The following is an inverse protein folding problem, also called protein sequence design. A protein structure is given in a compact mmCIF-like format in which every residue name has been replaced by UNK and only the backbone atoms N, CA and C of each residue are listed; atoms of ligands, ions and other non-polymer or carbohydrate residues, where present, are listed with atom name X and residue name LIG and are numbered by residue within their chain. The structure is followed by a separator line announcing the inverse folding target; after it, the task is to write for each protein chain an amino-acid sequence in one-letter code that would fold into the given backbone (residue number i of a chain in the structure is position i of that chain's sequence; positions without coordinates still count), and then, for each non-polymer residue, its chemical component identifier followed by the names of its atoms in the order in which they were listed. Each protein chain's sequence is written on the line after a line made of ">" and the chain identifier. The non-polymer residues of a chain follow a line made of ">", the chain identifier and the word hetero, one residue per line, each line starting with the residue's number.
data_IF_338401119935
#
_entry.id   IF_338401119935
#
_cell.length_a   1.000
_cell.length_b   1.000
_cell.length_c   1.000
_cell.angle_alpha   90.00
_cell.angle_beta   90.00
_cell.angle_gamma   90.00
#
_symmetry.space_group_name_H-M   'P 1'
#
loop_
_entity.id
_entity.type
_entity.pdbx_description
1 polymer ?
#
# COMPACT_ATOMS: atom_id res chain seq x y z
N UNK A 1 45.17 11.27 60.79
CA UNK A 1 45.85 11.47 59.80
C UNK A 1 47.31 10.91 60.21
N UNK A 2 47.47 9.55 59.83
CA UNK A 2 48.90 9.05 60.09
C UNK A 2 50.47 9.78 60.47
N UNK A 3 50.53 10.11 61.95
CA UNK A 3 51.81 10.77 62.53
C UNK A 3 53.50 10.58 61.66
N UNK A 4 53.63 8.98 60.82
CA UNK A 4 54.36 8.88 59.86
C UNK A 4 54.15 9.59 58.31
N UNK A 5 53.28 10.06 58.05
CA UNK A 5 52.97 10.97 56.83
C UNK A 5 53.34 11.85 56.69
N UNK A 6 53.02 12.73 57.74
CA UNK A 6 53.06 13.96 58.69
C UNK A 6 54.97 14.25 58.33
N UNK A 7 55.40 13.12 58.56
CA UNK A 7 57.00 13.49 58.75
C UNK A 7 57.84 12.67 57.28
N UNK A 8 57.27 12.09 57.01
CA UNK A 8 57.85 12.04 55.42
C UNK A 8 57.42 13.00 54.18
N UNK A 9 56.29 13.67 54.99
CA UNK A 9 56.04 15.23 53.98
C UNK A 9 57.16 16.05 54.70
N UNK A 10 57.57 15.94 55.56
CA UNK A 10 58.73 17.58 56.33
C UNK A 10 59.82 17.29 55.64
N UNK A 11 60.45 15.55 55.64
CA UNK A 11 61.78 15.50 55.66
C UNK A 11 61.97 15.48 53.80
N UNK A 12 61.05 15.43 53.22
CA UNK A 12 61.41 15.21 51.67
C UNK A 12 60.72 16.32 51.00
N UNK A 13 60.51 17.21 51.80
CA UNK A 13 59.68 18.30 51.10
C UNK A 13 60.10 18.83 49.60
N UNK A 14 61.33 18.99 49.89
CA UNK A 14 62.06 19.46 48.51
C UNK A 14 61.61 19.17 47.06
N UNK A 15 61.16 17.43 47.21
CA UNK A 15 61.31 16.56 45.84
C UNK A 15 59.75 16.11 45.86
N UNK A 16 58.98 16.18 46.85
CA UNK A 16 57.59 16.00 47.46
C UNK A 16 57.04 17.39 46.10
N UNK A 17 57.03 18.38 46.51
CA UNK A 17 56.70 19.37 46.03
C UNK A 17 56.77 19.80 44.21
N UNK A 18 57.68 19.52 43.36
CA UNK A 18 58.13 19.63 42.34
C UNK A 18 57.28 18.16 42.03
N UNK A 19 57.32 17.30 42.13
CA UNK A 19 56.66 16.07 41.62
C UNK A 19 55.29 16.47 41.79
N UNK A 20 54.23 16.94 43.00
CA UNK A 20 53.44 17.35 43.12
C UNK A 20 52.57 18.52 41.99
N UNK A 21 53.49 19.40 41.85
CA UNK A 21 53.35 20.28 40.89
C UNK A 21 53.16 19.28 39.22
N UNK A 22 54.27 18.67 39.28
CA UNK A 22 54.03 18.19 37.87
C UNK A 22 52.94 17.38 37.36
N UNK A 23 52.53 16.90 38.72
CA UNK A 23 51.38 15.69 38.71
C UNK A 23 50.15 16.68 38.25
N UNK A 24 50.06 18.18 38.85
CA UNK A 24 48.94 18.98 38.61
C UNK A 24 49.15 19.80 37.60
N UNK A 25 50.29 19.66 36.91
CA UNK A 25 50.45 20.15 35.28
C UNK A 25 49.56 19.68 34.57
N UNK A 26 50.29 18.20 34.66
CA UNK A 26 49.77 16.93 33.90
C UNK A 26 47.99 16.83 33.59
N UNK A 27 47.53 17.01 35.00
CA UNK A 27 45.88 16.87 35.01
C UNK A 27 45.61 17.94 34.29
N UNK A 28 45.74 19.08 34.76
CA UNK A 28 45.35 20.57 34.43
C UNK A 28 45.97 20.29 32.54
N UNK A 29 46.86 19.88 31.88
CA UNK A 29 46.84 19.52 30.39
C UNK A 29 46.14 18.87 30.18
N UNK A 30 45.59 17.99 30.56
CA UNK A 30 44.85 16.98 30.07
C UNK A 30 43.40 17.33 30.32
N UNK A 31 42.97 18.71 31.37
CA UNK A 31 41.56 18.62 31.55
C UNK A 31 41.07 19.90 29.99
N UNK A 32 42.60 20.49 30.22
CA UNK A 32 41.98 21.72 28.81
C UNK A 32 42.40 20.98 27.33
N UNK A 33 43.20 20.20 27.53
CA UNK A 33 43.59 20.23 25.79
C UNK A 33 42.66 18.64 25.53
N UNK A 34 42.78 17.94 26.27
CA UNK A 34 42.65 16.01 25.49
C UNK A 34 40.74 16.61 25.94
N UNK A 35 40.16 16.91 26.84
CA UNK A 35 39.09 16.63 27.73
C UNK A 35 38.29 17.90 26.46
N UNK A 36 38.17 18.77 26.45
CA UNK A 36 37.22 19.32 24.92
C UNK A 36 37.29 18.43 23.53
N UNK A 37 38.58 18.31 23.14
CA UNK A 37 38.53 17.50 21.74
C UNK A 37 37.25 16.37 21.94
N UNK A 38 37.82 15.13 23.19
CA UNK A 38 37.10 14.56 23.21
C UNK A 38 35.60 14.28 22.98
N UNK A 39 34.67 15.44 23.90
CA UNK A 39 34.00 15.78 24.06
C UNK A 39 33.14 16.20 22.52
N UNK A 40 33.91 17.29 22.24
CA UNK A 40 34.13 17.54 20.26
C UNK A 40 33.72 16.09 19.13
N UNK A 41 34.39 15.05 19.83
CA UNK A 41 34.55 14.12 18.95
C UNK A 41 33.44 13.39 19.05
N UNK A 42 32.44 12.67 20.70
CA UNK A 42 31.48 12.35 20.71
C UNK A 42 30.28 12.84 20.28
N UNK A 43 30.37 14.16 20.67
CA UNK A 43 28.85 14.68 19.84
C UNK A 43 29.21 15.26 18.40
N UNK A 44 30.29 14.90 17.46
CA UNK A 44 30.17 14.47 15.94
C UNK A 44 29.71 13.65 16.06
N UNK A 45 29.76 12.51 16.78
CA UNK A 45 29.49 10.61 16.00
C UNK A 45 27.76 10.73 16.40
N UNK A 46 27.76 11.35 17.57
CA UNK A 46 26.03 11.36 18.13
C UNK A 46 25.64 11.61 16.86
N UNK A 47 26.02 12.92 16.51
CA UNK A 47 25.42 14.00 15.26
C UNK A 47 25.27 13.23 13.70
N UNK A 48 26.14 12.14 13.96
CA UNK A 48 26.30 11.67 12.68
C UNK A 48 25.38 10.13 12.66
N UNK A 49 25.43 10.14 13.39
CA UNK A 49 24.67 8.37 13.81
C UNK A 49 23.13 8.57 14.08
N UNK A 50 22.70 10.02 14.59
CA UNK A 50 20.93 10.47 14.43
C UNK A 50 21.28 10.70 13.12
N UNK A 51 22.03 11.23 12.46
CA UNK A 51 21.44 11.56 10.68
C UNK A 51 21.04 10.96 10.02
N UNK A 52 22.20 9.58 10.49
CA UNK A 52 22.05 8.60 9.34
C UNK A 52 20.56 7.68 9.52
N UNK A 53 20.05 7.64 11.19
CA UNK A 53 18.97 7.17 11.42
C UNK A 53 17.98 8.19 10.91
N UNK A 54 17.83 9.19 10.52
CA UNK A 54 16.79 10.00 10.42
C UNK A 54 16.77 9.85 8.70
N UNK A 55 17.98 10.09 8.51
CA UNK A 55 18.13 9.53 6.52
C UNK A 55 17.52 8.11 6.34
N UNK A 56 17.94 7.01 7.13
CA UNK A 56 16.98 5.76 6.94
C UNK A 56 15.85 5.94 7.02
N UNK A 57 14.93 6.52 7.85
CA UNK A 57 13.42 6.81 8.37
C UNK A 57 13.05 7.49 7.07
N UNK A 58 13.64 8.81 6.64
CA UNK A 58 13.12 9.09 5.54
C UNK A 58 12.69 8.70 4.66
N UNK A 59 14.16 7.77 3.89
CA UNK A 59 13.86 6.98 2.67
C UNK A 59 13.08 5.81 2.88
N UNK A 60 12.87 5.38 4.02
CA UNK A 60 11.33 4.28 4.20
C UNK A 60 10.28 5.02 4.21
N UNK A 61 9.97 5.97 4.99
CA UNK A 61 8.87 6.71 4.35
C UNK A 61 8.58 7.41 2.97
N UNK A 62 9.76 7.86 2.29
CA UNK A 62 9.60 7.91 0.62
C UNK A 62 9.86 7.36 -0.48
N UNK A 63 10.26 5.55 -0.06
CA UNK A 63 9.77 4.65 -1.25
C UNK A 63 8.06 3.92 -0.77
N UNK A 64 7.72 4.37 0.81
CA UNK A 64 6.60 3.92 0.57
C UNK A 64 5.48 5.18 0.09
N UNK A 65 5.65 6.12 0.54
CA UNK A 65 5.17 7.47 -0.32
C UNK A 65 5.07 7.06 -2.19
N UNK A 66 6.08 6.92 -2.37
CA UNK A 66 6.26 6.56 -4.04
C UNK A 66 5.53 5.34 -4.24
N UNK A 67 5.72 4.03 -3.86
CA UNK A 67 4.65 2.67 -3.58
C UNK A 67 3.42 2.75 -3.74
N UNK A 68 2.72 4.18 -3.09
CA UNK A 68 1.16 4.40 -2.87
C UNK A 68 0.94 5.24 -3.83
N UNK A 69 2.06 6.11 -4.61
CA UNK A 69 1.59 7.04 -5.50
C UNK A 69 1.65 6.02 -6.82
N UNK A 70 2.61 5.19 -7.25
CA UNK A 70 2.55 4.80 -8.21
C UNK A 70 1.22 3.65 -8.39
N UNK A 71 0.84 2.61 -7.17
CA UNK A 71 -0.41 1.95 -6.88
C UNK A 71 -1.54 2.84 -7.15
N UNK A 72 -1.54 4.22 -7.23
CA UNK A 72 -2.99 4.87 -7.54
C UNK A 72 -3.01 5.08 -9.07
N UNK A 73 -1.51 5.95 -9.46
CA UNK A 73 -1.76 5.48 -10.61
C UNK A 73 -2.06 4.50 -11.71
N UNK A 74 -1.24 3.43 -11.63
CA UNK A 74 -2.10 2.17 -11.98
C UNK A 74 -3.64 1.68 -11.54
N UNK A 75 -3.87 1.91 -10.80
CA UNK A 75 -5.48 1.51 -10.17
C UNK A 75 -6.16 2.80 -11.24
N UNK A 76 -6.24 3.96 -11.05
CA UNK A 76 -6.60 5.60 -12.42
C UNK A 76 -6.64 4.88 -13.75
N UNK A 77 -5.24 4.31 -14.25
CA UNK A 77 -4.87 3.96 -15.38
C UNK A 77 -5.94 2.30 -15.53
N UNK A 78 -6.24 1.55 -14.79
CA UNK A 78 -6.89 0.67 -15.31
C UNK A 78 -8.25 0.81 -14.74
N UNK A 79 -8.73 1.30 -13.92
CA UNK A 79 -10.22 2.01 -13.72
C UNK A 79 -10.70 2.86 -15.08
N UNK A 80 -9.61 3.74 -15.72
CA UNK A 80 -9.97 4.26 -17.19
C UNK A 80 -10.24 3.07 -18.22
N UNK A 81 -9.15 2.37 -18.05
CA UNK A 81 -9.19 1.01 -19.06
C UNK A 81 -10.88 0.29 -18.97
N UNK A 82 -11.09 0.38 -17.67
CA UNK A 82 -12.21 -0.61 -17.74
C UNK A 82 -13.33 -0.06 -18.12
N UNK A 83 -13.57 1.20 -17.73
CA UNK A 83 -15.20 2.54 -18.42
C UNK A 83 -14.59 2.34 -19.89
N UNK A 84 -13.61 2.47 -20.59
CA UNK A 84 -13.48 2.64 -21.89
C UNK A 84 -13.48 1.17 -23.07
N UNK A 85 -12.92 0.31 -22.03
CA UNK A 85 -12.55 -0.55 -22.86
C UNK A 85 -13.45 -2.28 -22.52
N UNK A 86 -14.05 -2.63 -21.30
CA UNK A 86 -14.74 -3.12 -20.77
C UNK A 86 -16.24 -3.16 -21.17
N UNK A 87 -16.31 -1.60 -20.52
CA UNK A 87 -18.20 -1.37 -20.49
C UNK A 87 -18.20 -0.87 -21.94
N UNK A 88 -19.45 -1.21 -22.32
CA UNK A 88 -19.69 -0.37 -23.44
C UNK A 88 -20.22 0.92 -23.55
N UNK A 89 -19.86 1.87 -24.60
CA UNK A 89 -19.92 2.97 -24.28
C UNK A 89 -21.13 3.94 -24.45
N UNK A 90 -21.94 3.03 -24.29
CA UNK A 90 -23.72 3.49 -25.26
C UNK A 90 -24.46 2.14 -24.63
N UNK A 91 -25.81 2.72 -24.58
CA UNK A 91 -27.36 2.00 -24.38
C UNK A 91 -27.01 1.29 -25.87
N UNK A 92 -26.50 1.64 -26.78
CA UNK A 92 -26.72 0.90 -27.78
C UNK A 92 -25.86 -0.02 -28.25
N UNK A 93 -24.81 0.26 -27.83
CA UNK A 93 -23.41 -1.02 -27.69
C UNK A 93 -23.68 -1.72 -26.66
N UNK A 94 -23.93 -1.75 -25.36
CA UNK A 94 -25.17 -2.58 -24.75
C UNK A 94 -26.15 -3.52 -25.28
N UNK A 95 -26.60 -2.78 -25.99
CA UNK A 95 -28.08 -3.65 -26.74
C UNK A 95 -27.32 -4.48 -27.42
N UNK A 96 -26.55 -3.73 -28.30
CA UNK A 96 -25.77 -4.90 -29.63
C UNK A 96 -24.89 -6.27 -29.13
N UNK A 97 -24.30 -5.84 -28.23
CA UNK A 97 -23.91 -7.23 -27.18
C UNK A 97 -24.56 -7.94 -26.71
N UNK A 98 -25.90 -7.62 -26.14
CA UNK A 98 -27.08 -8.59 -25.70
C UNK A 98 -27.97 -9.29 -26.60
N UNK A 99 -28.38 -8.73 -27.10
CA UNK A 99 -28.89 -8.88 -28.47
C UNK A 99 -28.84 -10.00 -29.31
N UNK A 100 -27.54 -10.06 -29.81
CA UNK A 100 -27.48 -11.54 -30.29
C UNK A 100 -26.73 -12.62 -29.55
N UNK A 101 -25.83 -12.03 -28.73
CA UNK A 101 -25.22 -12.64 -27.74
C UNK A 101 -26.34 -14.15 -26.89
N UNK A 102 -27.45 -13.34 -25.82
CA UNK A 102 -27.81 -13.99 -24.90
C UNK A 102 -28.67 -15.40 -26.11
N UNK A 103 -29.24 -14.97 -27.09
CA UNK A 103 -30.19 -16.19 -27.94
C UNK A 103 -29.19 -16.81 -28.13
N UNK A 104 -27.87 -16.67 -28.81
CA UNK A 104 -27.15 -17.45 -29.27
C UNK A 104 -26.77 -18.56 -27.91
N UNK A 105 -26.57 -18.04 -27.20
CA UNK A 105 -26.48 -19.11 -25.73
C UNK A 105 -27.54 -19.78 -25.08
N UNK A 106 -29.21 -19.14 -25.26
CA UNK A 106 -29.94 -20.15 -25.14
C UNK A 106 -30.18 -21.12 -26.27
N UNK A 107 -29.59 -21.16 -27.12
CA UNK A 107 -29.98 -22.07 -28.87
C UNK A 107 -29.07 -23.38 -28.25
N UNK A 108 -27.23 -22.57 -27.86
CA UNK A 108 -25.99 -23.53 -27.40
C UNK A 108 -26.62 -24.65 -26.50
N UNK A 109 -27.17 -24.07 -25.52
CA UNK A 109 -27.71 -24.45 -24.03
C UNK A 109 -28.78 -25.50 -24.45
N UNK A 110 -29.83 -25.26 -25.71
CA UNK A 110 -30.56 -26.12 -25.53
C UNK A 110 -31.72 -26.06 -24.68
N UNK A 111 -32.00 -24.52 -24.01
CA UNK A 111 -33.05 -24.13 -23.17
C UNK A 111 -34.36 -23.41 -23.88
N UNK A 112 -35.33 -23.38 -24.04
CA UNK A 112 -36.01 -22.87 -24.58
C UNK A 112 -36.98 -21.68 -23.55
N UNK A 113 -36.85 -20.63 -24.75
CA UNK A 113 -36.45 -19.07 -24.03
C UNK A 113 -38.37 -18.64 -23.93
N UNK A 114 -38.86 -18.13 -23.32
CA UNK A 114 -39.99 -17.95 -22.99
C UNK A 114 -40.24 -16.36 -22.47
N UNK A 115 -39.51 -15.58 -22.46
CA UNK A 115 -40.08 -14.25 -22.34
C UNK A 115 -38.38 -13.58 -21.91
N UNK A 116 -38.74 -12.09 -22.57
CA UNK A 116 -37.21 -11.15 -22.13
C UNK A 116 -37.97 -9.75 -21.98
N UNK A 117 -37.95 -9.61 -20.54
CA UNK A 117 -38.19 -7.67 -20.12
C UNK A 117 -36.30 -7.29 -20.00
N UNK A 118 -36.54 -6.10 -21.00
CA UNK A 118 -35.43 -4.83 -20.97
C UNK A 118 -35.41 -3.45 -20.21
N UNK A 119 -34.99 -3.45 -19.27
CA UNK A 119 -35.07 -2.04 -18.44
C UNK A 119 -34.12 -1.88 -18.31
N UNK A 120 -33.95 -0.03 -18.59
CA UNK A 120 -33.04 1.34 -18.88
C UNK A 120 -33.36 1.99 -18.01
N UNK A 121 -32.43 1.84 -16.50
CA UNK A 121 -32.41 2.51 -15.58
C UNK A 121 -32.11 4.52 -15.89
N UNK A 122 -32.59 5.17 -15.31
CA UNK A 122 -32.76 6.33 -15.53
C UNK A 122 -31.07 6.85 -14.91
N UNK A 123 -30.36 7.21 -15.54
CA UNK A 123 -29.02 7.97 -14.96
C UNK A 123 -29.21 8.80 -14.74
N UNK A 124 -29.44 8.94 -13.18
CA UNK A 124 -29.30 10.45 -12.69
C UNK A 124 -27.50 11.20 -12.64
N UNK A 125 -28.15 12.69 -12.70
CA UNK A 125 -27.26 13.79 -13.22
C UNK A 125 -26.10 13.55 -12.29
N UNK A 126 -25.92 12.87 -11.14
CA UNK A 126 -24.72 12.27 -10.04
C UNK A 126 -24.23 11.11 -10.55
N UNK A 127 -24.43 10.32 -11.50
CA UNK A 127 -24.27 9.19 -11.58
C UNK A 127 -23.49 9.16 -13.28
N UNK A 128 -22.06 8.73 -13.24
CA UNK A 128 -21.42 8.46 -14.44
C UNK A 128 -21.34 7.21 -15.02
N UNK A 129 -22.58 6.34 -14.89
CA UNK A 129 -22.73 5.60 -15.50
C UNK A 129 -24.08 4.79 -14.97
N UNK A 130 -24.63 4.15 -16.55
CA UNK A 130 -26.09 4.09 -16.69
C UNK A 130 -25.78 2.35 -16.16
N UNK A 131 -27.48 2.10 -15.95
CA UNK A 131 -27.55 0.50 -15.57
C UNK A 131 -28.86 0.27 -16.41
N UNK A 132 -28.33 -1.14 -17.48
CA UNK A 132 -29.36 -1.69 -18.67
C UNK A 132 -29.54 -3.01 -17.91
N UNK A 133 -30.81 -3.63 -17.80
CA UNK A 133 -31.27 -4.77 -16.86
C UNK A 133 -32.05 -5.65 -17.88
N UNK A 134 -31.77 -6.91 -17.99
CA UNK A 134 -32.33 -8.21 -18.77
C UNK A 134 -33.21 -8.74 -18.12
N UNK A 135 -34.32 -9.05 -17.88
CA UNK A 135 -35.04 -10.14 -17.35
C UNK A 135 -35.17 -11.34 -18.15
N UNK A 136 -35.15 -12.26 -17.86
CA UNK A 136 -35.31 -13.67 -18.56
C UNK A 136 -35.86 -14.93 -18.29
N UNK A 137 -36.71 -15.26 -19.10
CA UNK A 137 -37.44 -16.97 -18.63
C UNK A 137 -36.97 -18.05 -19.40
N UNK A 138 -36.12 -18.72 -18.69
CA UNK A 138 -35.52 -20.15 -19.10
C UNK A 138 -36.28 -21.27 -18.99
N UNK A 139 -36.42 -22.26 -20.01
CA UNK A 139 -37.20 -23.50 -19.30
C UNK A 139 -36.53 -24.62 -19.99
N UNK A 140 -35.97 -25.71 -19.21
CA UNK A 140 -35.10 -26.19 -20.05
C UNK A 140 -34.65 -27.45 -18.62
N UNK A 141 -34.09 -28.29 -19.21
CA UNK A 141 -33.38 -29.79 -17.75
C UNK A 141 -31.77 -28.87 -17.16
N UNK A 142 -32.07 -28.94 -16.01
CA UNK A 142 -30.99 -28.41 -15.45
C UNK A 142 -29.90 -28.29 -15.68
N UNK A 143 -28.95 -29.46 -16.38
CA UNK A 143 -27.79 -29.38 -17.21
C UNK A 143 -27.64 -28.58 -18.38
N UNK A 144 -28.91 -27.96 -19.09
CA UNK A 144 -28.63 -27.24 -20.15
C UNK A 144 -28.60 -25.34 -19.11
N UNK A 145 -29.28 -25.42 -18.73
CA UNK A 145 -29.70 -23.95 -17.87
C UNK A 145 -28.39 -23.79 -16.85
N UNK A 146 -27.27 -24.83 -16.26
CA UNK A 146 -26.26 -24.54 -15.87
C UNK A 146 -25.31 -24.49 -16.84
N UNK A 147 -25.07 -24.75 -17.89
CA UNK A 147 -24.86 -24.24 -19.16
C UNK A 147 -24.60 -23.19 -19.74
N UNK A 148 -25.71 -22.99 -19.80
CA UNK A 148 -26.21 -21.22 -20.51
C UNK A 148 -25.30 -20.45 -18.93
N UNK A 149 -25.78 -20.21 -18.12
CA UNK A 149 -24.79 -19.89 -16.87
C UNK A 149 -23.38 -19.55 -17.37
N UNK A 150 -22.64 -20.74 -17.38
CA UNK A 150 -20.82 -21.24 -17.13
C UNK A 150 -20.66 -20.31 -18.71
N UNK A 151 -21.49 -20.28 -19.67
CA UNK A 151 -21.29 -19.59 -21.04
C UNK A 151 -20.95 -18.51 -20.94
N UNK A 152 -22.32 -17.77 -20.21
CA UNK A 152 -23.02 -16.38 -20.17
C UNK A 152 -21.65 -15.89 -19.21
N UNK A 153 -21.02 -16.23 -18.02
CA UNK A 153 -20.04 -15.72 -17.07
C UNK A 153 -19.00 -15.89 -17.90
N UNK A 154 -18.50 -16.55 -18.45
CA UNK A 154 -16.83 -16.55 -19.44
C UNK A 154 -16.88 -15.71 -20.86
N UNK A 155 -18.25 -15.19 -20.98
CA UNK A 155 -18.19 -14.26 -22.48
C UNK A 155 -17.71 -13.02 -21.60
N UNK A 156 -16.92 -12.26 -23.17
CA UNK A 156 -15.83 -11.50 -22.71
C UNK A 156 -16.47 -10.25 -22.58
N UNK A 157 -17.87 -10.23 -22.59
CA UNK A 157 -19.01 -8.80 -22.38
C UNK A 157 -18.97 -8.95 -20.93
N UNK A 158 -18.57 -7.34 -20.02
CA UNK A 158 -19.38 -7.54 -19.23
C UNK A 158 -20.75 -7.85 -18.67
N UNK A 159 -21.20 -8.57 -18.24
CA UNK A 159 -22.42 -9.06 -17.77
C UNK A 159 -22.87 -9.57 -16.07
N UNK A 160 -23.18 -8.88 -15.52
CA UNK A 160 -23.46 -9.51 -14.22
C UNK A 160 -24.99 -10.15 -14.19
N UNK A 161 -24.92 -11.26 -13.46
CA UNK A 161 -26.33 -12.14 -13.03
C UNK A 161 -26.69 -11.63 -11.59
N UNK A 162 -27.96 -10.62 -11.47
CA UNK A 162 -28.16 -9.98 -10.48
C UNK A 162 -29.28 -10.52 -9.70
N UNK A 163 -30.21 -11.64 -10.03
CA UNK A 163 -30.77 -12.67 -9.03
C UNK A 163 -30.89 -13.60 -10.00
N UNK A 164 -31.29 -14.78 -10.02
CA UNK A 164 -31.74 -16.08 -10.18
C UNK A 164 -32.65 -16.92 -9.16
N UNK A 165 -33.86 -17.07 -9.66
CA UNK A 165 -34.85 -18.06 -9.20
C UNK A 165 -34.81 -19.18 -9.88
N UNK A 166 -34.87 -20.14 -9.79
CA UNK A 166 -35.66 -21.49 -10.16
C UNK A 166 -36.60 -21.97 -9.45
N UNK A 167 -37.65 -22.91 -10.35
CA UNK A 167 -39.16 -23.15 -10.14
C UNK A 167 -39.07 -24.62 -10.57
N UNK A 168 -39.41 -25.54 -10.21
CA UNK A 168 -39.45 -27.25 -10.67
C UNK A 168 -40.74 -26.86 -11.00
N UNK A 169 -41.57 -27.52 -12.33
CA UNK A 169 -42.80 -27.32 -12.59
C UNK A 169 -42.73 -29.05 -13.44
#
# INVERSE_FOLDING_TARGET
>A
MNPLLKRALVENRAWIFPLLLALLANVFAYLILVRPLAVKSAGAADRALEAASALAVAEKVHLAAQGLVSGKMQADEELKAFYQKVLPSDLAGARRITYASLPALVRKARVKYEGRTTNVEAVDKEKLLGKMSIRMVLQGNYEGLRQFIYDLERSPEFVIIDDLSMVEG
#
